data_IF_343460143042
#
_entry.id   IF_343460143042
#
_cell.length_a   1.000
_cell.length_b   1.000
_cell.length_c   1.000
_cell.angle_alpha   90.00
_cell.angle_beta   90.00
_cell.angle_gamma   90.00
#
_symmetry.space_group_name_H-M   'P 1'
#
loop_
_entity.id
_entity.type
_entity.pdbx_description
1 polymer ?
#
# COMPACT_ATOMS: atom_id res chain seq x y z
N UNK A 1 1.64 -7.03 -0.04
CA UNK A 1 2.16 -8.65 0.58
C UNK A 1 3.75 -8.41 0.53
N UNK A 2 4.38 -9.01 1.62
CA UNK A 2 5.81 -9.42 1.16
C UNK A 2 5.84 -10.75 0.47
N UNK A 3 6.90 -10.69 0.05
CA UNK A 3 7.16 -11.95 -1.67
C UNK A 3 7.33 -13.46 -0.50
N UNK A 4 7.69 -13.33 0.80
CA UNK A 4 7.51 -14.37 1.34
C UNK A 4 6.63 -15.04 1.78
N UNK A 5 5.35 -14.33 1.71
CA UNK A 5 4.38 -14.75 2.41
C UNK A 5 3.42 -15.00 0.81
N UNK A 6 4.12 -14.85 -0.17
CA UNK A 6 3.13 -15.87 -1.52
C UNK A 6 3.44 -17.17 -1.70
N UNK A 7 2.30 -18.03 -1.79
CA UNK A 7 2.61 -19.44 -2.21
C UNK A 7 3.44 -19.57 -3.64
N UNK A 8 4.36 -20.61 -3.16
CA UNK A 8 4.92 -21.27 -4.47
C UNK A 8 4.33 -21.47 -5.66
N UNK A 9 4.41 -21.03 -6.96
CA UNK A 9 3.68 -21.31 -8.08
C UNK A 9 3.82 -23.14 -8.07
N UNK A 10 2.43 -23.34 -8.77
CA UNK A 10 2.62 -24.66 -8.69
C UNK A 10 1.45 -24.99 -10.05
N UNK A 11 1.23 -26.11 -10.81
CA UNK A 11 0.50 -26.22 -11.29
C UNK A 11 -0.99 -25.71 -11.68
N UNK A 12 -1.28 -26.01 -10.26
CA UNK A 12 -2.67 -25.42 -10.05
C UNK A 12 -3.06 -23.88 -10.20
N UNK A 13 -1.70 -23.15 -9.94
CA UNK A 13 -1.94 -21.93 -10.00
C UNK A 13 -2.20 -20.94 -11.69
N UNK A 14 -2.14 -21.81 -12.75
CA UNK A 14 -2.40 -21.76 -13.83
C UNK A 14 -3.44 -21.44 -14.45
N UNK A 15 -4.25 -20.44 -14.78
CA UNK A 15 -5.34 -20.21 -15.44
C UNK A 15 -6.22 -21.48 -16.33
N UNK A 16 -6.59 -22.03 -16.43
CA UNK A 16 -7.29 -23.41 -16.93
C UNK A 16 -8.41 -22.40 -18.36
N UNK A 17 -8.47 -21.47 -18.10
CA UNK A 17 -9.66 -20.43 -19.15
C UNK A 17 -8.67 -19.25 -19.28
N UNK A 18 -9.68 -18.48 -20.25
CA UNK A 18 -8.86 -17.14 -20.99
C UNK A 18 -8.19 -16.36 -20.01
N UNK A 19 -7.49 -15.97 -20.71
CA UNK A 19 -6.68 -14.64 -19.58
C UNK A 19 -6.77 -13.17 -19.69
N UNK A 20 -6.54 -12.46 -19.13
CA UNK A 20 -6.53 -10.84 -19.62
C UNK A 20 -5.14 -10.92 -20.26
N UNK A 21 -5.47 -9.98 -21.08
CA UNK A 21 -4.14 -9.50 -21.99
C UNK A 21 -3.01 -8.55 -20.96
N UNK A 22 -1.90 -8.68 -20.70
CA UNK A 22 -1.24 -8.02 -19.95
C UNK A 22 -1.06 -6.48 -20.28
N UNK A 23 -0.81 -6.56 -21.32
CA UNK A 23 -0.98 -4.87 -21.79
C UNK A 23 -2.54 -4.34 -21.99
N UNK A 24 -3.31 -4.47 -22.32
CA UNK A 24 -4.69 -4.07 -21.53
C UNK A 24 -4.56 -3.72 -20.28
N UNK A 25 -4.21 -4.49 -19.40
CA UNK A 25 -4.43 -4.56 -17.90
C UNK A 25 -3.20 -3.25 -18.03
N UNK A 26 -1.85 -3.51 -17.98
CA UNK A 26 -0.75 -2.50 -17.96
C UNK A 26 -1.27 -1.25 -18.51
N UNK A 27 -2.42 -0.78 -19.32
CA UNK A 27 -2.91 0.55 -20.55
C UNK A 27 -3.95 1.00 -18.88
N UNK A 28 -4.59 0.24 -18.34
CA UNK A 28 -5.37 0.22 -17.20
C UNK A 28 -5.21 1.08 -16.04
N UNK A 29 -3.77 0.04 -15.36
CA UNK A 29 -2.81 0.83 -14.43
C UNK A 29 -2.19 2.10 -14.78
N UNK A 30 -2.11 2.49 -15.83
CA UNK A 30 -1.61 3.67 -16.00
C UNK A 30 -2.86 4.73 -15.69
N UNK A 31 -3.57 4.45 -16.63
CA UNK A 31 -5.29 5.58 -16.46
C UNK A 31 -5.32 5.59 -14.65
N UNK A 32 -5.85 4.46 -14.18
CA UNK A 32 -5.32 4.87 -12.47
C UNK A 32 -4.32 5.29 -11.75
N UNK A 33 -3.45 5.45 -12.27
CA UNK A 33 -2.35 5.79 -11.52
C UNK A 33 -2.12 7.10 -12.02
N UNK A 34 -3.06 7.66 -12.83
CA UNK A 34 -3.39 9.34 -13.32
C UNK A 34 -4.22 10.15 -12.36
N UNK A 35 -5.41 9.15 -11.99
CA UNK A 35 -6.61 9.67 -11.11
C UNK A 35 -6.03 10.23 -9.66
N UNK A 36 -6.17 11.30 -9.33
CA UNK A 36 -5.75 11.89 -8.64
C UNK A 36 -6.96 12.19 -7.34
N UNK A 37 -8.24 11.37 -7.49
CA UNK A 37 -9.32 11.70 -6.27
C UNK A 37 -8.90 10.60 -5.52
N UNK A 38 -8.47 9.65 -5.82
CA UNK A 38 -7.87 8.38 -4.98
C UNK A 38 -7.07 8.99 -3.99
N UNK A 39 -5.93 9.51 -4.36
CA UNK A 39 -4.83 10.03 -3.87
C UNK A 39 -5.27 11.13 -2.70
N UNK A 40 -6.18 12.24 -3.21
CA UNK A 40 -6.81 12.79 -2.50
C UNK A 40 -7.51 12.35 -1.10
N UNK A 41 -8.03 11.30 -1.61
CA UNK A 41 -9.10 10.82 0.10
C UNK A 41 -8.23 10.35 0.66
N UNK A 42 -7.11 9.60 0.28
CA UNK A 42 -6.39 8.97 1.03
C UNK A 42 -5.68 9.49 1.88
N UNK A 43 -5.16 10.84 1.22
CA UNK A 43 -4.57 12.49 1.99
C UNK A 43 -5.35 12.77 3.41
N UNK A 44 -7.05 12.71 3.01
CA UNK A 44 -7.84 13.03 4.13
C UNK A 44 -8.02 12.47 5.32
N UNK A 45 -7.86 10.57 4.86
CA UNK A 45 -8.51 9.92 5.59
C UNK A 45 -7.48 9.57 6.51
N UNK A 46 -6.28 9.52 5.87
CA UNK A 46 -4.60 8.78 6.52
C UNK A 46 -4.07 10.49 7.33
N UNK A 47 -4.67 10.39 8.54
CA UNK A 47 -3.89 11.32 9.42
C UNK A 47 -3.20 10.71 10.44
N UNK A 48 -1.24 10.50 10.19
CA UNK A 48 -0.48 10.40 11.24
C UNK A 48 -0.21 11.28 11.87
N UNK A 49 -0.18 10.62 13.47
CA UNK A 49 0.15 11.79 14.53
C UNK A 49 1.23 12.86 14.45
N UNK A 50 1.87 13.71 15.11
CA UNK A 50 2.21 15.15 14.91
C UNK A 50 3.62 14.71 14.44
N UNK A 51 3.94 13.57 15.50
CA UNK A 51 5.59 13.10 15.65
C UNK A 51 6.11 12.08 14.29
N UNK A 52 4.85 11.92 13.43
CA UNK A 52 5.33 10.53 12.28
C UNK A 52 6.35 11.19 11.73
N UNK A 53 7.24 10.49 11.29
CA UNK A 53 8.35 11.15 10.15
C UNK A 53 7.68 11.00 9.12
N UNK A 54 7.66 12.38 8.52
CA UNK A 54 7.07 12.76 7.33
C UNK A 54 6.94 11.63 6.10
N UNK A 55 8.04 11.46 5.67
CA UNK A 55 8.52 10.18 4.43
C UNK A 55 7.49 9.13 4.89
N UNK A 56 7.63 8.93 5.98
CA UNK A 56 6.65 7.22 6.17
C UNK A 56 5.17 7.59 6.09
N UNK A 57 4.63 9.33 6.36
CA UNK A 57 3.20 9.57 6.22
C UNK A 57 2.95 9.44 4.94
N UNK A 58 3.88 10.18 4.31
CA UNK A 58 3.63 10.12 2.27
C UNK A 58 3.80 8.76 1.80
N UNK A 59 4.65 7.80 2.53
CA UNK A 59 4.76 6.62 1.57
C UNK A 59 3.75 5.37 2.07
N UNK A 60 2.78 5.56 3.45
CA UNK A 60 1.53 4.87 3.50
C UNK A 60 0.48 5.63 2.68
N UNK A 61 -0.02 6.81 2.71
CA UNK A 61 -0.44 7.43 1.78
C UNK A 61 -0.36 6.73 0.38
N UNK A 62 0.79 6.85 -0.09
CA UNK A 62 1.14 6.47 -1.55
C UNK A 62 0.63 4.89 -1.57
N UNK A 63 0.72 4.16 -1.45
CA UNK A 63 0.59 2.78 -0.75
C UNK A 63 -0.94 2.52 -0.72
N UNK A 64 -1.46 3.17 0.30
CA UNK A 64 -3.29 3.35 0.42
C UNK A 64 -3.63 3.58 -0.25
N UNK A 65 -3.25 4.64 -0.91
CA UNK A 65 -4.41 4.85 -2.78
C UNK A 65 -3.92 3.62 -4.04
N UNK A 66 -2.69 3.15 -3.65
CA UNK A 66 -2.38 2.44 -4.84
C UNK A 66 -3.33 0.69 -4.59
N UNK A 67 -3.51 0.91 -3.24
CA UNK A 67 -4.63 -0.17 -2.80
C UNK A 67 -6.05 0.12 -3.28
N UNK A 68 -6.17 0.94 -2.91
CA UNK A 68 -7.67 1.46 -3.29
C UNK A 68 -7.82 1.75 -4.75
N UNK A 69 -6.70 2.19 -5.28
CA UNK A 69 -7.06 1.73 -6.81
C UNK A 69 -7.56 0.88 -7.22
N UNK A 70 -6.71 -0.39 -6.86
CA UNK A 70 -6.46 -2.08 -7.33
C UNK A 70 -7.59 -2.84 -6.78
N UNK A 71 -8.49 -2.44 -5.48
CA UNK A 71 -9.30 -2.55 -4.83
C UNK A 71 -10.59 -2.52 -5.02
N UNK A 72 -10.75 -1.39 -5.03
CA UNK A 72 -11.95 -0.40 -4.92
C UNK A 72 -11.69 0.47 -5.88
N UNK A 73 -11.64 -0.06 -7.13
CA UNK A 73 -11.58 0.82 -8.58
C UNK A 73 -12.85 1.64 -8.63
N UNK A 74 -13.88 1.47 -8.24
CA UNK A 74 -15.19 2.10 -8.53
C UNK A 74 -15.55 2.89 -7.28
N UNK A 75 -14.69 3.52 -6.47
CA UNK A 75 -14.51 3.94 -5.23
C UNK A 75 -15.42 4.26 -4.40
N UNK A 76 -16.06 3.19 -3.82
CA UNK A 76 -16.82 2.72 -2.96
C UNK A 76 -16.32 1.83 -2.04
N UNK A 77 -16.08 2.39 -0.96
CA UNK A 77 -15.24 1.74 -0.07
C UNK A 77 -15.36 2.17 1.28
N UNK A 78 -15.71 0.96 2.48
CA UNK A 78 -16.19 1.48 3.85
C UNK A 78 -15.05 2.07 4.48
N UNK A 79 -15.65 2.71 5.56
CA UNK A 79 -13.83 2.89 6.71
C UNK A 79 -13.65 1.68 7.10
N UNK A 80 -13.85 0.83 7.13
CA UNK A 80 -13.74 -0.29 8.19
C UNK A 80 -12.77 -1.26 6.47
N UNK A 81 -13.43 -1.38 5.92
CA UNK A 81 -12.46 -2.45 4.37
C UNK A 81 -11.52 -1.23 4.17
N UNK A 82 -11.40 0.16 3.70
CA UNK A 82 -10.49 0.94 3.68
C UNK A 82 -9.27 0.74 4.83
N UNK A 83 -10.05 0.75 6.21
CA UNK A 83 -8.66 0.69 7.16
C UNK A 83 -7.58 -0.96 7.01
N UNK A 84 -8.59 -2.15 6.89
CA UNK A 84 -8.22 -3.38 6.52
C UNK A 84 -7.90 -3.69 5.35
N UNK A 85 -7.79 -3.19 4.33
CA UNK A 85 -7.04 -3.84 2.64
C UNK A 85 -6.23 -2.53 2.41
N UNK A 86 -6.47 -1.52 2.57
CA UNK A 86 -5.20 -0.01 2.11
C UNK A 86 -4.84 0.04 2.91
N UNK A 87 -4.92 0.64 4.13
CA UNK A 87 -4.33 1.34 5.06
C UNK A 87 -3.86 0.20 6.03
N UNK A 88 -3.79 -1.08 6.35
CA UNK A 88 -3.59 -1.81 7.64
C UNK A 88 -2.03 -2.75 6.81
N UNK A 89 -2.11 -3.02 5.58
CA UNK A 89 -0.80 -3.49 4.21
C UNK A 89 -0.62 -2.58 4.08
N UNK A 90 -0.75 -1.29 4.26
CA UNK A 90 0.29 0.36 3.57
C UNK A 90 1.45 0.16 5.08
N UNK A 91 0.44 0.46 6.21
CA UNK A 91 1.37 0.39 7.12
C UNK A 91 2.44 -0.67 7.32
N UNK A 92 2.03 -1.92 7.49
CA UNK A 92 2.98 -3.36 8.02
C UNK A 92 4.22 -2.91 6.87
N UNK A 93 3.86 -2.88 5.36
CA UNK A 93 5.03 -2.71 4.49
C UNK A 93 6.03 -1.52 5.11
N UNK A 94 5.50 -0.82 5.36
CA UNK A 94 6.37 0.70 5.85
C UNK A 94 6.65 0.58 7.24
N UNK A 95 6.73 -0.32 7.57
CA UNK A 95 6.92 -0.92 9.40
C UNK A 95 7.80 -1.91 9.18
N UNK A 96 8.31 -2.61 7.74
CA UNK A 96 9.21 -3.21 7.82
C UNK A 96 10.17 -2.74 7.24
N UNK A 97 9.97 -1.93 6.58
CA UNK A 97 10.97 -0.73 5.64
C UNK A 97 11.74 -0.21 6.87
N UNK A 98 10.86 0.35 7.71
CA UNK A 98 11.57 1.46 9.37
C UNK A 98 12.38 0.58 9.84
N UNK A 99 11.92 -0.74 10.44
CA UNK A 99 12.62 -1.65 10.81
C UNK A 99 14.07 -1.70 10.47
N UNK A 100 14.00 -1.83 9.08
CA UNK A 100 15.61 -1.77 8.43
C UNK A 100 16.10 -0.44 8.63
N UNK A 101 15.70 0.42 8.20
CA UNK A 101 16.37 1.63 8.67
C UNK A 101 17.08 1.92 10.30
N UNK A 102 16.13 1.74 11.01
CA UNK A 102 15.90 1.64 13.00
C UNK A 102 17.11 0.78 13.11
N UNK A 103 17.60 -0.37 12.30
CA UNK A 103 18.44 -1.21 13.11
C UNK A 103 20.20 -0.92 12.04
N UNK A 104 20.03 -0.55 11.33
CA UNK A 104 21.20 -0.24 9.93
C UNK A 104 21.39 1.40 10.63
N UNK A 105 20.81 2.07 11.07
CA UNK A 105 21.41 3.69 11.19
C UNK A 105 20.97 4.01 12.32
N UNK A 106 21.86 4.41 13.32
CA UNK A 106 21.50 4.71 14.52
C UNK A 106 20.51 6.28 14.57
N UNK A 107 21.03 6.96 13.41
CA UNK A 107 20.01 8.11 13.37
C UNK A 107 18.71 8.11 13.47
N UNK A 108 18.03 7.09 12.70
CA UNK A 108 16.64 7.13 13.31
C UNK A 108 15.96 6.31 14.38
N UNK A 109 16.64 6.40 15.30
CA UNK A 109 16.42 5.89 16.89
C UNK A 109 15.41 7.03 17.68
N UNK A 110 15.89 8.10 17.30
CA UNK A 110 15.32 9.31 17.47
C UNK A 110 13.62 9.62 16.97
N UNK A 111 12.93 8.76 16.19
CA UNK A 111 11.70 9.00 15.56
C UNK A 111 10.96 7.83 16.53
N UNK A 112 11.72 6.89 16.77
CA UNK A 112 10.94 5.83 18.12
C UNK A 112 10.25 4.82 17.14
N UNK A 113 10.19 3.78 17.19
CA UNK A 113 10.48 2.25 16.84
C UNK A 113 9.47 1.90 16.02
N UNK A 114 7.97 2.63 15.96
CA UNK A 114 6.86 2.29 14.85
C UNK A 114 6.48 3.98 14.07
N UNK A 115 5.86 3.52 12.92
CA UNK A 115 5.73 4.53 11.79
C UNK A 115 4.47 5.24 12.55
N UNK A 116 3.55 4.78 13.16
CA UNK A 116 2.23 5.02 13.33
C UNK A 116 2.68 5.24 15.28
N UNK A 117 2.26 5.87 15.79
CA UNK A 117 2.02 6.14 17.24
C UNK A 117 1.35 5.42 17.83
#
# INVERSE_FOLDING_TARGET
IPGWEIPKLSPASFAEQSGLKADYFSDILLLLRQELETDAYCARHIQLGPDAYQRSQESIRALASGYMKLLFPHGEVSDADFKKYCVQPATDLRQGVWDQLYNLDPEYRKYGQFVTP
#
